data_IF_640945522807
#
_entry.id   IF_640945522807
#
_cell.length_a   1.000
_cell.length_b   1.000
_cell.length_c   1.000
_cell.angle_alpha   90.00
_cell.angle_beta   90.00
_cell.angle_gamma   90.00
#
_symmetry.space_group_name_H-M   'P 1'
#
loop_
_entity.id
_entity.type
_entity.pdbx_description
1 polymer ?
#
# COMPACT_ATOMS: atom_id res chain seq x y z
N UNK A 1 -57.95 -17.29 21.67
CA UNK A 1 -57.40 -15.54 21.56
C UNK A 1 -55.22 -15.74 21.90
N UNK A 2 -55.65 -16.24 23.07
CA UNK A 2 -54.32 -16.52 24.02
C UNK A 2 -53.27 -17.23 23.48
N UNK A 3 -53.54 -18.56 22.57
CA UNK A 3 -52.74 -18.81 21.80
C UNK A 3 -51.67 -18.53 20.75
N UNK A 4 -52.79 -17.61 19.99
CA UNK A 4 -52.27 -16.36 19.13
C UNK A 4 -50.84 -15.71 19.19
N UNK A 5 -51.34 -14.58 20.54
CA UNK A 5 -50.33 -14.10 21.29
C UNK A 5 -49.18 -14.76 21.91
N UNK A 6 -49.06 -15.82 22.18
CA UNK A 6 -48.52 -16.87 22.88
C UNK A 6 -47.50 -17.11 21.54
N UNK A 7 -47.81 -17.20 19.99
CA UNK A 7 -47.11 -17.56 18.70
C UNK A 7 -46.47 -16.15 18.24
N UNK A 8 -47.02 -15.34 18.36
CA UNK A 8 -46.32 -13.81 18.16
C UNK A 8 -45.52 -13.49 18.94
N UNK A 9 -45.20 -13.69 20.34
CA UNK A 9 -44.32 -13.32 21.09
C UNK A 9 -43.30 -14.62 21.59
N UNK A 10 -43.18 -15.68 20.72
CA UNK A 10 -42.15 -16.69 20.29
C UNK A 10 -42.01 -15.97 18.89
N UNK A 11 -42.52 -15.76 18.26
CA UNK A 11 -41.62 -15.24 16.91
C UNK A 11 -40.83 -14.09 17.21
N UNK A 12 -41.33 -13.22 17.99
CA UNK A 12 -40.87 -12.16 18.16
C UNK A 12 -39.34 -12.47 18.77
N UNK A 13 -39.18 -13.27 19.83
CA UNK A 13 -38.06 -13.48 20.50
C UNK A 13 -37.05 -14.42 19.36
N UNK A 14 -37.92 -14.75 19.23
CA UNK A 14 -36.64 -15.69 17.79
C UNK A 14 -36.45 -15.28 16.88
N UNK A 15 -37.32 -13.85 16.16
CA UNK A 15 -36.42 -12.68 15.87
C UNK A 15 -35.55 -11.66 16.37
N UNK A 16 -35.74 -11.52 17.17
CA UNK A 16 -34.52 -10.07 18.26
C UNK A 16 -33.33 -11.25 18.75
N UNK A 17 -33.46 -12.95 18.86
CA UNK A 17 -32.36 -13.48 19.13
C UNK A 17 -31.15 -13.82 17.83
N UNK A 18 -31.96 -13.89 16.38
CA UNK A 18 -31.23 -13.80 15.21
C UNK A 18 -30.57 -12.10 15.06
N UNK A 19 -31.49 -11.67 15.00
CA UNK A 19 -30.50 -10.33 14.96
C UNK A 19 -29.58 -9.97 16.20
N UNK A 20 -29.51 -10.57 17.17
CA UNK A 20 -28.72 -10.85 18.06
C UNK A 20 -27.31 -11.14 17.61
N UNK A 21 -27.68 -12.62 17.07
CA UNK A 21 -26.53 -13.44 16.79
C UNK A 21 -25.79 -12.81 15.35
N UNK A 22 -26.76 -12.42 14.62
CA UNK A 22 -25.75 -11.36 13.19
C UNK A 22 -24.78 -10.81 13.80
N UNK A 23 -25.33 -9.97 15.06
CA UNK A 23 -24.90 -8.52 15.19
C UNK A 23 -23.00 -8.83 16.12
N UNK A 24 -23.49 -10.14 16.92
CA UNK A 24 -22.28 -10.98 17.48
C UNK A 24 -21.22 -11.50 16.42
N UNK A 25 -21.86 -11.82 15.41
CA UNK A 25 -21.06 -12.98 14.32
C UNK A 25 -19.90 -11.49 13.43
N UNK A 26 -20.83 -10.17 13.05
CA UNK A 26 -20.49 -8.88 12.97
C UNK A 26 -19.21 -8.27 13.95
N UNK A 27 -19.70 -8.19 15.09
CA UNK A 27 -18.22 -7.98 16.19
C UNK A 27 -16.68 -8.58 16.48
N UNK A 28 -17.45 -10.05 16.01
CA UNK A 28 -15.77 -10.20 15.76
C UNK A 28 -15.44 -10.63 14.41
N UNK A 29 -15.91 -10.58 13.78
CA UNK A 29 -15.30 -10.46 12.19
C UNK A 29 -15.01 -8.70 12.10
N UNK A 30 -15.47 -7.92 12.72
CA UNK A 30 -14.75 -6.77 12.91
C UNK A 30 -13.50 -6.36 13.66
N UNK A 31 -12.97 -7.44 15.19
CA UNK A 31 -12.43 -7.64 15.74
C UNK A 31 -11.30 -8.37 15.72
N UNK A 32 -11.62 -8.91 14.54
CA UNK A 32 -10.19 -9.83 14.20
C UNK A 32 -9.23 -8.91 12.72
N UNK A 33 -10.31 -8.08 12.42
CA UNK A 33 -9.74 -7.47 11.20
C UNK A 33 -8.93 -6.23 11.69
N UNK A 34 -9.30 -5.83 12.96
CA UNK A 34 -8.64 -4.48 13.85
C UNK A 34 -6.87 -4.72 13.82
N UNK A 35 -7.03 -6.27 14.08
CA UNK A 35 -5.40 -6.73 14.81
C UNK A 35 -4.24 -6.87 13.23
N UNK A 36 -4.83 -7.57 12.35
CA UNK A 36 -4.20 -7.31 11.10
C UNK A 36 -4.05 -5.80 10.78
N UNK A 37 -4.66 -4.74 11.06
CA UNK A 37 -4.43 -3.90 10.34
C UNK A 37 -3.35 -3.05 10.70
N UNK A 38 -3.33 -3.32 11.99
CA UNK A 38 -1.72 -2.22 12.52
C UNK A 38 -0.45 -2.74 12.29
N UNK A 39 -0.22 -4.31 12.03
CA UNK A 39 0.61 -5.04 11.38
C UNK A 39 1.06 -4.23 9.49
N UNK A 40 -0.61 -4.01 8.94
CA UNK A 40 -0.60 -3.51 7.32
C UNK A 40 0.20 -2.22 7.38
N UNK A 41 -0.61 -1.39 8.84
CA UNK A 41 -0.22 0.04 8.14
C UNK A 41 1.32 0.02 8.66
N UNK A 42 2.43 -0.41 9.28
CA UNK A 42 3.78 -0.74 9.09
C UNK A 42 4.60 -1.31 8.10
N UNK A 43 3.58 -2.21 7.64
CA UNK A 43 4.09 -2.60 5.90
C UNK A 43 4.01 -1.77 4.88
N UNK A 44 2.94 -0.73 5.03
CA UNK A 44 2.11 -0.06 4.02
C UNK A 44 3.74 1.51 4.30
N UNK A 45 3.93 1.78 5.71
CA UNK A 45 4.85 3.08 5.77
C UNK A 45 6.23 2.67 4.83
N UNK A 46 6.32 1.50 5.20
CA UNK A 46 7.71 0.69 4.73
C UNK A 46 8.13 0.95 3.66
N UNK A 47 6.58 0.66 2.70
CA UNK A 47 7.02 0.38 1.33
C UNK A 47 7.14 1.99 0.80
N UNK A 48 6.14 2.71 0.95
CA UNK A 48 6.40 4.36 0.44
C UNK A 48 7.60 4.66 0.71
N UNK A 49 8.48 4.37 2.19
CA UNK A 49 10.04 4.81 2.42
C UNK A 49 10.80 4.08 1.37
N UNK A 50 10.52 2.82 0.78
CA UNK A 50 11.26 2.28 0.52
C UNK A 50 11.06 2.34 -1.07
N UNK A 51 9.96 2.89 -1.80
CA UNK A 51 10.48 3.57 -3.17
C UNK A 51 10.42 5.14 -2.88
N UNK A 52 10.57 5.51 -2.01
CA UNK A 52 11.36 6.98 -2.36
C UNK A 52 12.91 6.68 -2.40
N UNK A 53 13.61 5.81 -1.36
CA UNK A 53 14.82 5.23 -1.36
C UNK A 53 15.15 5.38 -2.81
N UNK A 54 14.64 4.28 -3.59
CA UNK A 54 15.00 3.68 -4.95
C UNK A 54 14.69 4.96 -5.94
N UNK A 55 13.90 5.95 -6.10
CA UNK A 55 13.65 7.16 -6.64
C UNK A 55 15.45 8.10 -6.35
N UNK A 56 15.75 8.08 -5.41
CA UNK A 56 17.11 8.52 -4.57
C UNK A 56 17.76 8.06 -5.37
N UNK A 57 18.27 6.32 -5.41
CA UNK A 57 19.03 5.25 -5.51
C UNK A 57 19.49 5.87 -7.31
N UNK A 58 18.19 5.64 -7.93
CA UNK A 58 18.24 5.87 -9.79
C UNK A 58 18.85 7.38 -9.74
N UNK A 59 18.35 8.38 -8.78
CA UNK A 59 19.08 9.86 -9.36
C UNK A 59 20.39 9.21 -9.09
N UNK A 60 21.13 8.98 -8.02
CA UNK A 60 22.76 8.81 -7.64
C UNK A 60 23.67 7.77 -8.50
N UNK A 61 22.74 7.24 -8.90
CA UNK A 61 23.63 5.74 -10.07
C UNK A 61 23.97 5.95 -11.41
N UNK A 62 22.95 6.50 -11.85
CA UNK A 62 22.68 6.61 -13.33
C UNK A 62 23.19 7.94 -14.03
N UNK A 63 24.27 9.30 -13.04
CA UNK A 63 23.90 10.34 -13.59
C UNK A 63 25.28 10.80 -12.91
N UNK A 64 25.80 10.89 -11.45
CA UNK A 64 26.39 12.24 -11.17
C UNK A 64 27.62 11.10 -10.43
N UNK A 65 27.67 9.96 -10.90
CA UNK A 65 29.46 9.14 -10.33
C UNK A 65 30.50 8.88 -11.47
N UNK A 66 29.52 8.44 -12.30
CA UNK A 66 30.09 7.95 -14.25
C UNK A 66 30.61 9.56 -14.07
N UNK A 67 30.01 10.65 -14.81
CA UNK A 67 29.77 11.94 -15.41
C UNK A 67 31.28 12.41 -14.35
N UNK A 68 31.34 12.51 -13.28
CA UNK A 68 32.39 13.02 -12.19
C UNK A 68 33.44 12.12 -12.35
N UNK A 69 33.81 11.52 -12.66
CA UNK A 69 35.05 10.27 -12.46
C UNK A 69 35.71 10.39 -13.82
N UNK A 70 34.69 10.46 -14.81
CA UNK A 70 34.73 11.09 -16.14
C UNK A 70 35.55 12.09 -16.69
N UNK A 71 35.26 13.30 -15.67
CA UNK A 71 35.20 14.33 -16.26
C UNK A 71 36.61 14.89 -15.18
N UNK A 72 37.41 14.39 -14.00
CA UNK A 72 37.97 14.46 -12.75
C UNK A 72 39.30 13.63 -13.28
N UNK A 73 38.81 12.30 -14.02
CA UNK A 73 40.43 11.34 -13.80
C UNK A 73 40.36 11.04 -15.07
N UNK A 74 39.49 11.32 -16.18
CA UNK A 74 39.52 11.37 -17.58
C UNK A 74 39.60 12.56 -18.24
N UNK A 75 39.72 13.72 -17.70
CA UNK A 75 39.21 14.83 -18.31
C UNK A 75 38.49 15.12 -19.48
N UNK A 76 37.47 14.18 -19.53
CA UNK A 76 36.27 14.26 -20.09
C UNK A 76 35.73 15.78 -20.26
N UNK A 77 35.68 16.51 -21.46
CA UNK A 77 34.76 17.36 -21.61
C UNK A 77 33.68 16.73 -22.65
N UNK A 78 31.72 17.61 -22.29
CA UNK A 78 31.17 17.22 -23.17
C UNK A 78 31.49 18.12 -24.58
N UNK A 79 31.55 17.12 -25.62
CA UNK A 79 31.84 17.61 -26.94
C UNK A 79 30.53 18.47 -27.65
N UNK A 80 31.07 20.33 -27.81
CA UNK A 80 30.24 20.71 -28.34
C UNK A 80 29.37 20.28 -29.64
N UNK A 81 28.67 20.79 -29.99
CA UNK A 81 27.56 20.56 -31.47
C UNK A 81 28.95 20.00 -32.37
N UNK A 82 29.81 21.03 -32.52
CA UNK A 82 30.67 20.84 -33.30
C UNK A 82 31.61 19.64 -33.77
N UNK A 83 31.89 18.69 -32.66
CA UNK A 83 32.38 17.48 -32.47
C UNK A 83 31.75 15.88 -32.74
N UNK A 84 30.23 16.25 -32.61
CA UNK A 84 29.19 15.21 -32.47
C UNK A 84 29.26 14.31 -34.01
N UNK A 85 29.59 13.24 -34.52
CA UNK A 85 29.01 12.54 -35.54
C UNK A 85 27.91 11.54 -35.35
N UNK A 86 26.77 12.23 -35.56
CA UNK A 86 26.00 11.14 -35.33
C UNK A 86 25.90 10.04 -36.29
N UNK A 87 26.06 8.52 -35.88
CA UNK A 87 25.53 7.69 -37.18
C UNK A 87 24.27 7.34 -36.91
N UNK A 88 23.59 7.50 -37.80
CA UNK A 88 22.69 6.97 -38.22
C UNK A 88 22.72 5.37 -38.28
N UNK A 89 22.07 4.27 -38.08
CA UNK A 89 21.63 3.15 -38.62
C UNK A 89 20.93 2.98 -39.58
#
# INVERSE_FOLDING_TARGET
>A
MTKSALLLIVLAALCFCTAMAVLYSKYLSVQSYIQVSESQKIIDALDVQWSQLQIEESTFSEHGRVERAARERLNMSFPGLEGTVMIVR
#
